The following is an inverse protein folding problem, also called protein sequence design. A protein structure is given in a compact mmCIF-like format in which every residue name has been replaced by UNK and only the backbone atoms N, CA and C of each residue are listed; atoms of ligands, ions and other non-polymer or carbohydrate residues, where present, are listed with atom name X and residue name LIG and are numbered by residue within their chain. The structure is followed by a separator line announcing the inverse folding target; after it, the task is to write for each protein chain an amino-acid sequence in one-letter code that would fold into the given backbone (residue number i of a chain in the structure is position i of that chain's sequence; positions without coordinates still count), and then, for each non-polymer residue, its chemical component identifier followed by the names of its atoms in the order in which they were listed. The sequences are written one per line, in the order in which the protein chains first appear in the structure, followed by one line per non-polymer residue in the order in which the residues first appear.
data_IF_804715143264
#
_entry.id   IF_804715143264
#
_cell.length_a   1.000
_cell.length_b   1.000
_cell.length_c   1.000
_cell.angle_alpha   90.00
_cell.angle_beta   90.00
_cell.angle_gamma   90.00
#
_symmetry.space_group_name_H-M   'P 1'
#
loop_
_entity.id
_entity.type
_entity.pdbx_description
1 polymer ?
#
# COMPACT_ATOMS: atom_id res chain seq x y z
N UNK A 1 -9.83 -7.66 -6.64
CA UNK A 1 -8.64 -7.99 -7.06
C UNK A 1 -8.07 -8.76 -6.36
N UNK A 2 -6.79 -9.49 -6.55
CA UNK A 2 -6.22 -11.05 -6.18
C UNK A 2 -5.39 -10.20 -5.33
N UNK A 3 -5.68 -10.88 -4.03
CA UNK A 3 -4.30 -10.25 -2.99
C UNK A 3 -3.01 -12.04 -2.75
N UNK A 4 -1.58 -11.91 -3.17
CA UNK A 4 -1.30 -12.59 -2.86
C UNK A 4 -1.22 -12.81 -1.38
N UNK A 5 -1.32 -14.03 -1.29
CA UNK A 5 -1.41 -14.24 0.62
C UNK A 5 -0.40 -15.25 0.77
N UNK A 6 0.72 -15.59 -0.33
CA UNK A 6 1.65 -16.23 0.56
C UNK A 6 3.27 -15.96 0.13
N UNK A 7 3.57 -14.43 0.45
CA UNK A 7 4.59 -13.17 0.38
C UNK A 7 5.00 -13.09 2.28
N UNK A 8 6.59 -12.58 1.99
CA UNK A 8 6.77 -12.52 3.29
C UNK A 8 6.48 -11.08 3.87
N UNK A 9 5.95 -10.95 4.73
CA UNK A 9 6.17 -9.47 5.80
C UNK A 9 7.50 -9.36 5.95
N UNK A 10 8.22 -8.12 5.79
CA UNK A 10 9.81 -7.15 5.57
C UNK A 10 9.56 -6.46 7.26
N UNK A 11 8.81 -5.78 7.72
CA UNK A 11 8.63 -5.03 8.68
C UNK A 11 8.15 -5.59 9.84
N UNK A 12 8.30 -6.34 10.63
CA UNK A 12 8.32 -6.85 11.52
C UNK A 12 7.58 -6.28 13.00
N UNK A 13 8.12 -5.08 12.71
CA UNK A 13 7.37 -3.76 13.62
C UNK A 13 6.51 -3.52 13.48
N UNK A 14 5.71 -3.75 12.25
CA UNK A 14 4.25 -3.18 12.58
C UNK A 14 3.34 -4.43 13.35
N UNK A 15 2.16 -4.04 14.13
CA UNK A 15 1.68 -5.19 14.68
C UNK A 15 0.73 -5.70 13.85
N UNK A 16 1.24 -6.80 13.51
CA UNK A 16 0.00 -7.85 12.47
C UNK A 16 -1.35 -8.12 13.00
N UNK A 17 -1.09 -7.16 13.97
CA UNK A 17 -2.57 -7.74 15.29
C UNK A 17 -3.73 -6.04 14.80
N UNK A 18 -2.93 -4.90 14.19
CA UNK A 18 -3.26 -3.53 14.08
C UNK A 18 -3.94 -3.80 12.56
N UNK A 19 -3.69 -4.82 11.56
CA UNK A 19 -4.33 -4.82 10.12
C UNK A 19 -5.51 -5.42 9.81
N UNK A 20 -6.28 -4.69 9.79
CA UNK A 20 -7.72 -4.92 9.44
C UNK A 20 -7.73 -5.50 8.12
N UNK A 21 -7.05 -6.51 7.65
CA UNK A 21 -7.29 -7.17 6.64
C UNK A 21 -8.77 -8.37 6.28
N UNK A 22 -9.81 -8.23 7.15
CA UNK A 22 -11.38 -8.01 7.08
C UNK A 22 -11.57 -6.74 7.01
N UNK A 23 -11.79 -5.78 7.34
CA UNK A 23 -11.95 -4.35 6.88
C UNK A 23 -12.37 -4.50 5.18
N UNK A 24 -14.01 -3.64 5.91
CA UNK A 24 -14.88 -3.55 4.47
C UNK A 24 -13.81 -2.78 3.53
N UNK A 25 -13.33 -1.57 4.15
CA UNK A 25 -12.17 -0.72 3.38
C UNK A 25 -11.45 -0.83 3.39
N UNK A 26 -10.29 -1.33 2.33
CA UNK A 26 -9.22 -1.40 2.28
C UNK A 26 -8.19 -0.88 1.10
N UNK A 27 -7.13 -0.53 1.53
CA UNK A 27 -6.42 0.83 0.39
C UNK A 27 -4.90 -0.55 0.09
N UNK A 28 -4.59 -0.76 -1.28
CA UNK A 28 -3.77 -1.90 -1.74
C UNK A 28 -2.69 -1.12 -2.87
N UNK A 29 -1.91 -1.57 -1.83
CA UNK A 29 -0.60 -0.59 -2.80
C UNK A 29 0.42 -1.18 -3.68
N UNK A 30 0.55 -1.25 -4.80
CA UNK A 30 1.44 -1.79 -5.82
C UNK A 30 2.89 -0.66 -5.64
N UNK A 31 4.21 -1.20 -5.19
CA UNK A 31 5.10 -0.26 -5.71
C UNK A 31 6.72 -0.95 -6.02
N UNK A 32 6.97 -0.58 -6.88
CA UNK A 32 8.40 -0.83 -7.90
C UNK A 32 9.33 0.02 -7.28
N UNK A 33 10.62 -0.59 -5.88
CA UNK A 33 11.66 -0.15 -5.49
C UNK A 33 12.84 0.14 -6.26
N UNK A 34 12.70 -1.11 -6.93
CA UNK A 34 13.91 -1.17 -8.01
C UNK A 34 14.06 -0.21 -9.25
N UNK A 35 13.21 0.82 -9.52
CA UNK A 35 13.07 2.08 -10.17
C UNK A 35 13.13 3.15 -9.98
N UNK A 36 12.96 3.39 -8.49
CA UNK A 36 12.34 4.64 -8.08
C UNK A 36 12.68 4.61 -6.36
N UNK A 37 12.69 5.68 -6.08
CA UNK A 37 12.90 5.77 -4.71
C UNK A 37 11.97 6.09 -3.69
N UNK A 38 12.68 6.08 -2.50
CA UNK A 38 11.03 5.45 -1.35
C UNK A 38 10.31 6.95 -1.14
N UNK A 39 10.59 7.91 -1.71
CA UNK A 39 10.47 9.52 -1.37
C UNK A 39 8.26 9.40 -1.23
N UNK A 40 7.39 8.51 -2.47
CA UNK A 40 6.32 8.72 -2.19
C UNK A 40 6.18 8.40 -0.51
N UNK A 41 6.88 7.57 -0.08
CA UNK A 41 6.74 6.52 1.51
C UNK A 41 7.60 8.08 2.62
N UNK A 42 7.66 8.72 1.93
CA UNK A 42 8.70 9.77 2.76
C UNK A 42 8.06 10.38 4.16
N UNK A 43 8.45 10.97 5.44
CA UNK A 43 7.87 11.43 5.77
C UNK A 43 6.96 12.65 5.51
N UNK A 44 6.64 13.16 4.39
CA UNK A 44 5.92 14.23 3.99
C UNK A 44 4.04 13.74 4.36
N UNK A 45 4.04 12.45 3.60
CA UNK A 45 3.35 11.57 3.54
C UNK A 45 2.34 11.52 5.02
N UNK A 46 3.38 11.26 6.04
CA UNK A 46 2.96 11.17 7.68
C UNK A 46 2.07 9.73 7.55
N UNK A 47 2.46 8.71 7.06
CA UNK A 47 1.80 7.46 7.30
C UNK A 47 1.40 6.92 8.77
N UNK A 48 1.99 7.21 9.51
CA UNK A 48 1.55 7.02 11.00
C UNK A 48 0.31 7.94 11.48
N UNK A 49 -0.05 9.02 11.27
CA UNK A 49 -0.71 10.18 11.07
C UNK A 49 -2.13 9.19 10.23
N UNK A 50 -2.21 8.26 9.26
CA UNK A 50 -2.93 8.31 8.59
C UNK A 50 -3.59 6.72 9.24
N UNK A 51 -3.06 6.05 9.75
CA UNK A 51 -3.10 4.88 10.57
C UNK A 51 -4.05 5.44 11.92
N UNK A 52 -3.23 6.23 12.33
CA UNK A 52 -4.27 6.44 13.98
C UNK A 52 -5.20 7.60 13.09
N UNK A 53 -5.33 8.29 12.42
CA UNK A 53 -7.15 8.73 12.26
C UNK A 53 -8.20 7.78 11.07
N UNK A 54 -7.32 6.57 10.75
CA UNK A 54 -8.57 5.99 9.82
C UNK A 54 -8.08 4.13 10.03
N UNK A 55 -8.05 4.09 11.67
CA UNK A 55 -8.05 2.77 11.87
C UNK A 55 -8.95 1.61 11.40
N UNK A 56 -10.35 2.29 10.91
CA UNK A 56 -10.76 1.25 10.17
C UNK A 56 -10.60 1.01 8.53
N UNK A 57 -9.27 1.88 8.40
CA UNK A 57 -8.87 1.34 7.10
C UNK A 57 -7.84 0.33 6.94
N UNK A 58 -7.96 -1.08 6.43
CA UNK A 58 -6.89 -2.04 6.38
C UNK A 58 -5.88 -1.53 5.17
N UNK A 59 -4.24 -0.85 5.89
CA UNK A 59 -3.58 -0.83 4.54
C UNK A 59 -2.93 -1.83 3.82
N UNK A 60 -2.61 -2.23 2.57
CA UNK A 60 -1.92 -3.17 2.44
C UNK A 60 -0.71 -3.19 1.32
N UNK A 61 0.53 -3.58 1.42
CA UNK A 61 1.50 -2.69 0.16
C UNK A 61 2.19 -3.96 -0.05
N UNK A 62 2.68 -3.62 -1.16
CA UNK A 62 2.82 -4.65 -1.92
C UNK A 62 4.07 -4.12 -2.78
N UNK A 63 5.67 -4.75 -2.24
CA UNK A 63 6.60 -3.44 -2.67
C UNK A 63 7.74 -4.90 -3.67
N UNK A 64 7.52 -4.67 -4.72
CA UNK A 64 8.33 -5.37 -6.00
C UNK A 64 9.42 -4.46 -5.88
N UNK A 65 10.04 -5.49 -6.06
CA UNK A 65 11.89 -5.22 -6.27
C UNK A 65 12.82 -6.82 -5.77
N UNK A 66 14.36 -6.60 -5.96
CA UNK A 66 15.06 -7.88 -5.62
C UNK A 66 15.67 -7.85 -4.41
N UNK A 67 16.03 -6.73 -3.99
CA UNK A 67 16.74 -6.56 -2.57
C UNK A 67 15.85 -6.88 -1.25
N UNK A 68 15.31 -7.20 -0.66
CA UNK A 68 14.91 -7.29 0.73
C UNK A 68 15.27 -6.72 1.83
N UNK A 69 16.37 -6.98 1.78
CA UNK A 69 17.56 -6.07 2.81
C UNK A 69 17.54 -4.53 2.63
N UNK A 70 17.60 -3.67 1.51
CA UNK A 70 17.11 -2.52 1.58
C UNK A 70 15.67 -2.63 1.06
N UNK A 71 14.96 -3.00 1.37
CA UNK A 71 13.68 -2.83 1.54
C UNK A 71 13.22 -3.00 2.85
N UNK A 72 13.89 -3.74 3.34
CA UNK A 72 13.91 -3.70 5.48
C UNK A 72 14.13 -2.56 5.80
N UNK A 73 15.45 -2.36 5.69
CA UNK A 73 16.28 -1.11 5.98
C UNK A 73 15.08 0.45 5.66
N UNK A 74 15.19 0.76 4.41
CA UNK A 74 14.09 2.27 4.08
C UNK A 74 12.92 2.24 4.83
N UNK A 75 12.29 1.28 4.92
CA UNK A 75 10.69 1.11 5.37
C UNK A 75 11.14 1.34 7.43
N UNK A 76 12.05 1.06 7.55
CA UNK A 76 12.88 0.92 9.30
C UNK A 76 13.07 2.53 9.27
N UNK A 77 13.83 2.50 8.52
CA UNK A 77 14.34 4.35 8.78
C UNK A 77 13.20 5.25 8.77
N UNK A 78 12.30 5.12 7.25
CA UNK A 78 10.81 5.06 7.32
C UNK A 78 9.75 5.18 8.94
N UNK A 79 10.25 4.58 9.86
CA UNK A 79 9.30 3.92 10.70
C UNK A 79 8.10 3.53 9.87
N UNK A 80 8.14 2.79 9.16
CA UNK A 80 7.05 2.24 8.11
C UNK A 80 6.03 1.55 8.96
N UNK A 81 4.43 2.35 9.46
CA UNK A 81 3.60 1.87 10.00
C UNK A 81 2.46 0.81 10.03
N UNK A 82 2.92 0.46 8.39
CA UNK A 82 1.63 -0.81 7.98
C UNK A 82 2.78 -1.98 7.39
N UNK A 83 2.11 -3.04 7.16
CA UNK A 83 2.86 -4.65 6.78
C UNK A 83 3.15 -3.89 5.20
N UNK A 84 4.54 -4.65 4.98
CA UNK A 84 4.66 -4.08 3.97
C UNK A 84 5.27 -5.72 3.26
N UNK A 85 4.50 -6.16 2.49
CA UNK A 85 4.74 -7.21 1.92
C UNK A 85 6.16 -7.27 0.75
N UNK A 86 7.37 -8.27 0.74
CA UNK A 86 8.12 -8.21 -0.39
C UNK A 86 7.73 -9.14 -1.44
N UNK A 87 7.56 -8.61 -2.84
CA UNK A 87 7.11 -9.67 -3.56
C UNK A 87 8.15 -9.16 -4.86
N UNK A 88 9.08 -9.91 -4.85
CA UNK A 88 10.29 -10.11 -5.76
C UNK A 88 9.70 -10.35 -6.73
N UNK A 89 8.90 -10.98 -6.96
CA UNK A 89 8.67 -11.75 -8.56
C UNK A 89 7.57 -10.63 -9.27
N UNK A 90 6.89 -9.73 -8.53
CA UNK A 90 5.59 -8.78 -9.53
C UNK A 90 4.52 -9.45 -9.44
N UNK A 91 4.16 -10.41 -8.36
CA UNK A 91 3.11 -11.93 -8.18
C UNK A 91 1.75 -10.80 -8.29
N UNK A 92 1.69 -9.67 -7.49
CA UNK A 92 0.51 -8.89 -7.55
C UNK A 92 -0.09 -8.06 -8.91
N UNK A 93 1.08 -7.40 -9.44
CA UNK A 93 1.14 -7.10 -10.42
C UNK A 93 1.00 -8.01 -12.03
N UNK A 94 1.41 -9.05 -11.66
CA UNK A 94 0.63 -10.04 -12.85
C UNK A 94 -0.50 -10.82 -12.66
N UNK A 95 -0.82 -11.23 -11.40
CA UNK A 95 -2.31 -11.58 -10.62
C UNK A 95 -3.35 -10.82 -11.22
N UNK A 96 -2.96 -9.23 -11.22
CA UNK A 96 -3.86 -8.44 -11.25
C UNK A 96 -3.99 -7.40 -12.74
N UNK A 97 -2.95 -7.93 -14.00
CA UNK A 97 -2.86 -8.00 -15.17
C UNK A 97 -2.72 -6.47 -15.59
N UNK A 98 -1.98 -5.85 -14.28
CA UNK A 98 -1.29 -4.37 -14.16
C UNK A 98 -1.13 -3.71 -15.51
N UNK A 99 -0.19 -4.50 -16.60
CA UNK A 99 0.09 -4.64 -17.53
C UNK A 99 -0.78 -3.47 -18.98
N UNK A 100 -2.57 -4.37 -18.20
CA UNK A 100 -3.14 -3.45 -19.41
C UNK A 100 -3.48 -2.15 -18.69
N UNK A 101 -3.03 -1.33 -17.60
CA UNK A 101 -3.79 -0.42 -16.82
C UNK A 101 -2.72 0.70 -17.73
N UNK A 102 -3.55 1.43 -18.88
CA UNK A 102 -2.22 2.64 -19.12
C UNK A 102 -2.13 4.01 -18.69
N UNK A 103 -1.32 3.46 -17.28
CA UNK A 103 -0.90 4.36 -16.69
C UNK A 103 0.53 4.38 -16.79
N UNK A 104 1.24 6.34 -16.92
CA UNK A 104 1.83 7.03 -16.91
C UNK A 104 3.21 6.12 -16.21
N UNK A 105 2.65 5.55 -15.12
CA UNK A 105 3.45 5.25 -13.95
C UNK A 105 3.56 3.83 -13.25
N UNK A 106 3.91 2.76 -14.50
CA UNK A 106 4.28 1.45 -13.89
C UNK A 106 4.57 1.22 -12.63
N UNK A 107 5.47 2.02 -12.22
CA UNK A 107 6.20 2.14 -10.77
C UNK A 107 4.82 2.06 -9.13
N UNK A 108 4.24 2.84 -9.60
CA UNK A 108 2.95 3.01 -8.54
C UNK A 108 1.79 2.45 -9.05
N UNK A 109 0.67 1.52 -8.14
CA UNK A 109 -0.28 1.40 -8.10
C UNK A 109 -1.17 1.16 -7.25
N UNK A 110 -1.87 1.87 -6.75
CA UNK A 110 -2.88 2.16 -5.52
C UNK A 110 -4.54 1.97 -6.11
N UNK A 111 -5.11 1.53 -4.50
CA UNK A 111 -6.54 0.71 -5.33
C UNK A 111 -7.06 1.17 -3.87
N UNK A 112 -8.29 1.84 -4.20
CA UNK A 112 -9.56 1.17 -3.08
C UNK A 112 -9.90 -0.38 -3.20
N UNK A 113 -10.68 -1.04 -2.53
CA UNK A 113 -10.92 -2.31 -2.34
C UNK A 113 -12.08 -1.81 -1.27
N UNK A 114 -13.16 -1.89 -1.66
CA UNK A 114 -14.73 -2.31 -1.44
C UNK A 114 -15.23 -3.84 -0.79
N UNK A 115 -15.20 -4.31 0.50
CA UNK A 115 -15.80 -5.98 0.32
C UNK A 115 -14.59 -7.28 -0.40
N UNK A 116 -13.05 -6.97 -0.81
CA UNK A 116 -12.29 -7.41 -2.28
C UNK A 116 -12.48 -7.06 -3.12
N UNK A 117 -13.42 -6.07 -3.47
CA UNK A 117 -13.26 -5.39 -4.77
C UNK A 117 -12.70 -3.85 -5.07
N UNK A 118 -12.34 -4.18 -5.80
CA UNK A 118 -11.53 -2.69 -6.67
C UNK A 118 -12.82 -1.53 -7.24
N UNK A 119 -13.30 -0.68 -6.19
CA UNK A 119 -13.87 0.45 -6.62
C UNK A 119 -13.03 1.58 -7.81
N UNK A 120 -11.92 2.38 -7.12
CA UNK A 120 -11.26 3.16 -7.68
C UNK A 120 -9.66 3.33 -7.55
N UNK A 121 -8.86 3.53 -8.18
CA UNK A 121 -7.52 4.19 -8.27
C UNK A 121 -7.63 5.12 -6.38
N UNK A 122 -6.65 5.28 -5.61
CA UNK A 122 -6.43 5.53 -4.55
C UNK A 122 -5.30 7.05 -4.80
N UNK A 123 -5.39 7.89 -4.57
CA UNK A 123 -4.59 8.92 -4.76
C UNK A 123 -2.97 9.18 -3.72
N UNK A 124 -2.66 7.70 -3.94
CA UNK A 124 -1.69 7.95 -3.13
C UNK A 124 -0.68 9.08 -3.54
N UNK A 125 0.29 9.50 -2.73
CA UNK A 125 1.36 10.21 -3.06
C UNK A 125 0.88 11.79 -3.64
N UNK A 126 -0.32 12.00 -3.28
CA UNK A 126 -0.73 13.46 -3.58
C UNK A 126 -1.71 13.58 -1.98
N UNK A 127 -1.19 14.45 -1.08
CA UNK A 127 -1.17 13.98 0.33
C UNK A 127 -2.91 14.71 0.46
N UNK A 128 -3.50 16.06 0.71
CA UNK A 128 -4.31 16.21 0.44
C UNK A 128 -5.50 15.79 -0.23
N UNK A 129 -5.47 15.69 -1.69
CA UNK A 129 -6.42 14.44 -2.24
C UNK A 129 -6.52 13.22 -1.63
N UNK A 130 -5.22 12.37 -1.46
CA UNK A 130 -5.88 11.24 -0.60
C UNK A 130 -6.46 11.71 0.85
N UNK A 131 -6.32 12.90 1.96
CA UNK A 131 -6.69 13.00 2.64
C UNK A 131 -8.53 13.19 2.55
N UNK A 132 -8.62 14.09 1.27
CA UNK A 132 -10.08 13.57 1.05
C UNK A 132 -10.92 12.78 0.64
N UNK A 133 -9.88 11.77 -0.05
CA UNK A 133 -10.71 10.86 -0.28
C UNK A 133 -11.15 9.51 1.06
N UNK A 134 -10.36 9.78 2.26
CA UNK A 134 -10.35 9.02 2.93
C UNK A 134 -11.42 9.26 3.86
N UNK A 135 -11.50 11.13 4.40
CA UNK A 135 -12.76 11.43 4.97
C UNK A 135 -13.94 10.93 4.22
N UNK A 136 -13.70 11.55 2.73
CA UNK A 136 -15.43 11.07 1.89
C UNK A 136 -15.78 9.53 2.55
N UNK A 137 -14.83 8.99 2.50
CA UNK A 137 -15.31 7.11 3.15
C UNK A 137 -15.89 7.01 4.73
N UNK A 138 -15.69 8.12 5.36
CA UNK A 138 -16.06 7.69 6.87
C UNK A 138 -17.44 8.49 6.50
N UNK A 139 -18.08 9.46 5.93
CA UNK A 139 -19.18 10.02 5.86
C UNK A 139 -20.20 9.01 4.81
N UNK A 140 -19.95 7.67 4.75
CA UNK A 140 -20.56 7.04 4.19
C UNK A 140 -21.20 5.27 4.64
N UNK A 141 -20.22 5.41 5.98
CA UNK A 141 -20.85 4.48 6.82
C UNK A 141 -21.81 5.16 7.95
#
# INVERSE_FOLDING_TARGET
MILPDDLDVVNQQSEMDSVCMTCSHQVVVFYDFDKKSFCPFGQEFLWKQMKDQFPEVGFVFYFSGKDRERLAKELNALEFPFPAYHDPDFLFYRLNDLDSIQTTYRILHSFHLENGFSVKPAQIGMREEFLEEMEGLRMKE
#
